data_IF_079040788727
#
_entry.id   IF_079040788727
#
_cell.length_a   1.000
_cell.length_b   1.000
_cell.length_c   1.000
_cell.angle_alpha   90.00
_cell.angle_beta   90.00
_cell.angle_gamma   90.00
#
_symmetry.space_group_name_H-M   'P 1'
#
loop_
_entity.id
_entity.type
_entity.pdbx_description
1 polymer ?
#
# COMPACT_ATOMS: atom_id res chain seq x y z
N UNK A 1 16.26 -17.61 5.48
CA UNK A 1 15.20 -16.43 4.38
C UNK A 1 14.12 -16.47 5.39
N UNK A 2 13.38 -15.76 5.29
CA UNK A 2 11.79 -15.86 5.37
C UNK A 2 11.12 -15.42 4.92
N UNK A 3 10.26 -16.25 4.58
CA UNK A 3 9.49 -16.84 3.51
C UNK A 3 8.67 -15.55 3.04
N UNK A 4 8.40 -14.86 2.44
CA UNK A 4 7.69 -13.49 1.70
C UNK A 4 6.35 -13.67 1.59
N UNK A 5 5.26 -13.75 2.51
CA UNK A 5 4.00 -14.30 1.76
C UNK A 5 3.40 -13.08 1.15
N UNK A 6 3.66 -12.97 -0.20
CA UNK A 6 3.27 -12.30 -0.74
C UNK A 6 1.56 -12.64 -1.11
N UNK A 7 0.86 -11.74 -0.84
CA UNK A 7 -0.55 -11.76 -1.33
C UNK A 7 -0.60 -12.35 -2.58
N UNK A 8 -1.53 -12.92 -3.43
CA UNK A 8 -2.19 -13.49 -4.69
C UNK A 8 -1.89 -12.09 -5.58
N UNK A 9 -1.88 -12.52 -6.69
CA UNK A 9 -2.23 -11.39 -7.74
C UNK A 9 -3.90 -10.69 -8.03
N UNK A 10 -4.23 -11.47 -7.48
CA UNK A 10 -5.91 -11.17 -7.76
C UNK A 10 -6.22 -10.22 -6.22
N UNK A 11 -5.17 -10.67 -5.11
CA UNK A 11 -5.78 -9.53 -4.16
C UNK A 11 -4.38 -8.49 -4.08
N UNK A 12 -3.53 -8.38 -4.95
CA UNK A 12 -2.97 -7.21 -5.32
C UNK A 12 -4.03 -6.37 -5.93
N UNK A 13 -4.17 -6.84 -7.05
CA UNK A 13 -4.83 -5.64 -7.60
C UNK A 13 -6.59 -5.46 -6.90
N UNK A 14 -6.89 -6.12 -6.15
CA UNK A 14 -8.31 -5.84 -5.69
C UNK A 14 -7.64 -4.18 -4.45
N UNK A 15 -6.76 -4.67 -4.13
CA UNK A 15 -6.22 -3.55 -2.74
C UNK A 15 -5.72 -2.55 -3.55
N UNK A 16 -5.17 -2.37 -4.95
CA UNK A 16 -4.47 -1.06 -5.42
C UNK A 16 -5.99 -0.64 -6.23
N UNK A 17 -6.88 -1.61 -6.41
CA UNK A 17 -8.03 -1.04 -6.90
C UNK A 17 -8.93 0.23 -6.05
N UNK A 18 -9.19 -0.38 -4.92
CA UNK A 18 -9.77 -0.23 -3.59
C UNK A 18 -9.11 1.81 -3.33
N UNK A 19 -7.55 1.23 -3.06
CA UNK A 19 -6.89 2.05 -2.66
C UNK A 19 -6.81 3.53 -3.78
N UNK A 20 -6.96 3.41 -5.65
CA UNK A 20 -6.48 4.25 -5.97
C UNK A 20 -7.93 5.16 -5.85
N UNK A 21 -9.28 4.16 -5.97
CA UNK A 21 -10.43 4.52 -5.70
C UNK A 21 -10.75 5.55 -4.62
N UNK A 22 -10.45 5.25 -3.30
CA UNK A 22 -10.48 5.80 -1.96
C UNK A 22 -9.77 7.51 -2.10
N UNK A 23 -8.03 7.27 -2.82
CA UNK A 23 -7.39 8.05 -2.93
C UNK A 23 -8.13 9.34 -4.04
N UNK A 24 -8.21 8.76 -4.99
CA UNK A 24 -9.22 9.46 -6.12
C UNK A 24 -10.57 11.07 -6.02
N UNK A 25 -11.28 9.79 -4.97
CA UNK A 25 -12.41 10.36 -4.02
C UNK A 25 -12.22 11.16 -3.03
N UNK A 26 -10.24 12.09 -2.54
CA UNK A 26 -10.15 12.60 -2.07
C UNK A 26 -9.88 12.13 -0.83
N UNK A 27 -10.14 11.27 -0.15
CA UNK A 27 -9.47 10.33 1.21
C UNK A 27 -8.06 10.61 1.00
N UNK A 28 -7.31 10.90 2.16
CA UNK A 28 -6.09 10.69 2.56
C UNK A 28 -5.89 9.47 2.77
N UNK A 29 -4.28 8.95 2.45
CA UNK A 29 -3.68 7.58 2.47
C UNK A 29 -4.31 6.89 3.87
N UNK A 30 -4.43 7.34 5.17
CA UNK A 30 -4.35 7.19 6.45
C UNK A 30 -6.01 6.42 6.12
N UNK A 31 -7.47 7.17 5.85
CA UNK A 31 -8.25 7.39 5.70
C UNK A 31 -8.58 5.94 4.71
N UNK A 32 -7.88 6.38 3.98
CA UNK A 32 -7.78 4.76 2.51
C UNK A 32 -7.74 3.65 3.15
N UNK A 33 -6.73 3.32 4.05
CA UNK A 33 -6.19 1.69 4.82
C UNK A 33 -7.20 1.52 5.72
N UNK A 34 -7.84 2.20 6.54
CA UNK A 34 -8.63 2.45 7.53
C UNK A 34 -10.27 1.56 7.12
N UNK A 35 -10.37 2.07 6.00
CA UNK A 35 -11.73 1.71 5.54
C UNK A 35 -11.64 0.65 4.67
N UNK A 36 -10.54 0.76 3.99
CA UNK A 36 -10.28 -0.75 3.48
C UNK A 36 -9.91 -2.36 4.24
N UNK A 37 -9.51 -1.66 5.63
CA UNK A 37 -9.26 -2.46 6.80
C UNK A 37 -10.63 -2.98 7.35
N UNK A 38 -11.75 -2.11 7.10
CA UNK A 38 -13.01 -2.19 8.11
C UNK A 38 -13.77 -3.41 6.77
N UNK A 39 -13.27 -3.03 5.50
CA UNK A 39 -14.57 -3.69 4.57
C UNK A 39 -13.78 -4.99 4.33
N UNK A 40 -12.94 -5.44 4.61
CA UNK A 40 -11.98 -6.52 4.53
C UNK A 40 -11.28 -7.19 5.30
N UNK A 41 -12.40 -7.88 6.69
CA UNK A 41 -11.66 -8.14 7.97
C UNK A 41 -9.93 -9.52 7.87
N UNK A 42 -10.35 -9.93 6.10
CA UNK A 42 -9.26 -10.82 6.28
C UNK A 42 -8.18 -10.28 5.91
N UNK A 43 -7.83 -8.41 5.77
CA UNK A 43 -6.49 -8.29 5.14
C UNK A 43 -6.36 -7.80 6.76
N UNK A 44 -7.47 -6.79 7.54
CA UNK A 44 -6.27 -6.25 8.71
C UNK A 44 -5.26 -6.33 9.22
N UNK A 45 -4.71 -7.83 9.45
CA UNK A 45 -3.60 -7.88 10.15
C UNK A 45 -2.64 -7.27 9.48
N UNK A 46 -2.80 -7.43 7.60
CA UNK A 46 -1.52 -7.46 7.27
C UNK A 46 -1.61 -5.49 6.94
N UNK A 47 -2.77 -5.00 7.05
CA UNK A 47 -3.19 -3.50 6.84
C UNK A 47 -2.81 -2.98 8.15
N UNK A 48 -2.52 -3.36 9.24
CA UNK A 48 -2.39 -3.45 10.63
C UNK A 48 -1.00 -2.81 10.74
N UNK A 49 0.11 -3.93 9.93
CA UNK A 49 1.54 -3.84 10.06
C UNK A 49 1.84 -2.41 8.97
N UNK A 50 1.09 -2.31 7.69
CA UNK A 50 1.07 -1.32 7.29
C UNK A 50 1.17 0.14 7.72
N UNK A 51 0.06 0.42 8.31
CA UNK A 51 -0.16 1.35 9.06
C UNK A 51 0.91 1.95 10.39
N UNK A 52 1.31 0.65 11.23
CA UNK A 52 2.12 0.89 11.57
C UNK A 52 3.40 1.26 11.44
N UNK A 53 3.52 0.68 10.09
CA UNK A 53 4.77 1.11 9.65
C UNK A 53 5.51 2.27 8.73
N UNK A 54 4.00 2.77 8.15
CA UNK A 54 3.53 4.56 7.36
C UNK A 54 3.79 5.10 9.05
N UNK A 55 3.43 5.27 10.02
CA UNK A 55 3.36 5.55 11.49
C UNK A 55 4.63 6.15 12.08
N UNK A 56 5.58 5.23 11.33
CA UNK A 56 7.32 5.57 11.84
C UNK A 56 7.70 6.44 10.99
N UNK A 57 7.00 6.81 9.59
CA UNK A 57 7.52 7.68 8.66
C UNK A 57 8.32 6.68 7.38
N UNK A 58 7.64 5.89 7.62
CA UNK A 58 8.55 4.95 6.36
C UNK A 58 7.65 4.96 5.04
N UNK A 59 8.46 4.88 3.99
CA UNK A 59 7.45 4.62 2.29
C UNK A 59 6.68 3.65 2.71
N UNK A 60 5.89 3.95 1.45
CA UNK A 60 4.61 3.06 1.25
C UNK A 60 5.03 2.24 0.59
N UNK A 61 5.73 1.85 -0.14
CA UNK A 61 6.72 0.93 -0.88
C UNK A 61 7.86 -0.16 -0.46
N UNK A 62 8.04 0.37 1.04
CA UNK A 62 8.77 -0.44 2.10
C UNK A 62 8.16 -0.92 3.19
N UNK A 63 6.74 -0.13 3.18
CA UNK A 63 5.20 -0.87 4.02
C UNK A 63 4.86 -2.05 3.24
N UNK A 64 4.39 -2.28 1.97
CA UNK A 64 4.17 -3.10 1.01
C UNK A 64 4.87 -4.02 0.44
N UNK A 65 6.40 -3.76 0.26
CA UNK A 65 7.19 -4.35 -0.09
C UNK A 65 7.43 -6.05 0.55
N UNK A 66 6.62 -6.81 1.78
CA UNK A 66 6.06 -8.15 1.86
C UNK A 66 5.38 -8.55 1.49
N UNK A 67 4.33 -7.78 0.96
CA UNK A 67 2.82 -7.93 0.55
C UNK A 67 2.67 -8.54 -1.05
N UNK A 68 3.41 -7.03 -1.49
CA UNK A 68 3.41 -7.26 -3.21
C UNK A 68 4.56 -7.80 -4.33
N UNK A 69 4.15 -8.00 -5.02
CA UNK A 69 5.22 -8.31 -6.23
C UNK A 69 6.28 -7.37 -6.06
N UNK A 70 7.45 -7.18 -6.03
CA UNK A 70 8.45 -6.34 -6.06
C UNK A 70 8.65 -5.98 -7.57
N UNK A 71 8.06 -5.92 -8.31
CA UNK A 71 8.30 -5.13 -9.69
C UNK A 71 7.32 -3.93 -9.58
N UNK A 72 6.14 -4.26 -8.53
CA UNK A 72 4.88 -2.73 -8.76
C UNK A 72 5.75 -2.31 -7.48
N UNK A 73 6.79 -2.61 -6.26
CA UNK A 73 7.67 -2.33 -5.58
C UNK A 73 8.46 -1.16 -5.93
N UNK A 74 9.02 -1.36 -7.13
CA UNK A 74 9.99 -0.84 -7.96
C UNK A 74 9.24 0.35 -8.22
N UNK A 75 8.46 0.22 -9.23
CA UNK A 75 7.65 1.33 -9.75
C UNK A 75 7.08 2.24 -8.70
N UNK A 76 6.38 1.95 -7.08
CA UNK A 76 5.80 2.95 -6.22
C UNK A 76 7.35 3.73 -5.82
N UNK A 77 8.59 2.74 -5.81
CA UNK A 77 9.79 3.22 -5.08
C UNK A 77 9.79 4.54 -5.89
N UNK A 78 10.07 4.57 -7.61
CA UNK A 78 10.66 5.23 -8.47
C UNK A 78 9.22 6.68 -8.25
N UNK A 79 8.19 6.30 -7.96
CA UNK A 79 6.90 7.26 -7.72
C UNK A 79 7.08 7.98 -6.22
N UNK A 80 7.77 7.73 -5.32
CA UNK A 80 7.87 8.42 -3.73
C UNK A 80 9.23 8.76 -3.78
N UNK A 81 10.35 8.66 -4.55
CA UNK A 81 11.17 9.36 -5.04
C UNK A 81 11.42 10.60 -5.97
N UNK A 82 10.84 10.16 -6.92
CA UNK A 82 10.21 11.29 -8.21
C UNK A 82 8.95 12.06 -8.22
N UNK A 83 8.19 11.61 -7.72
CA UNK A 83 6.49 11.96 -7.57
C UNK A 83 6.71 13.33 -7.03
N UNK A 84 7.40 13.99 -6.07
CA UNK A 84 7.83 15.11 -5.22
C UNK A 84 8.32 16.09 -6.19
N UNK A 85 8.47 15.73 -7.49
CA UNK A 85 9.25 16.66 -8.40
C UNK A 85 8.63 16.91 -9.74
N UNK A 86 7.45 16.49 -9.93
CA UNK A 86 6.13 16.53 -10.83
C UNK A 86 5.05 17.84 -10.13
N UNK A 87 5.59 18.62 -9.73
CA UNK A 87 4.75 20.22 -9.56
C UNK A 87 5.65 21.28 -10.41
N UNK A 88 5.35 21.06 -11.92
CA UNK A 88 5.39 22.40 -12.56
C UNK A 88 4.50 23.26 -12.74
#
# INVERSE_FOLDING_TARGET
>A
MRFRRLWSRKRQAEFFNRLSYLLENGFDLQTALALIQRSCSKWSADIDVIVADLAQGKLLSVCLARFVNPSIIAELTLVELHGQQQRF
#
